data_IF_855000322635
#
_entry.id   IF_855000322635
#
_cell.length_a   1.000
_cell.length_b   1.000
_cell.length_c   1.000
_cell.angle_alpha   90.00
_cell.angle_beta   90.00
_cell.angle_gamma   90.00
#
_symmetry.space_group_name_H-M   'P 1'
#
loop_
_entity.id
_entity.type
_entity.pdbx_description
1 polymer ?
#
# COMPACT_ATOMS: atom_id res chain seq x y z
N UNK A 1 -17.66 4.64 24.05
CA UNK A 1 -17.64 6.09 24.26
C UNK A 1 -17.13 6.93 23.24
N UNK A 2 -17.07 7.31 22.05
CA UNK A 2 -15.82 8.44 21.40
C UNK A 2 -14.85 9.01 22.64
N UNK A 3 -14.32 9.21 22.40
CA UNK A 3 -13.42 10.12 22.95
C UNK A 3 -13.21 11.67 22.84
N UNK A 4 -13.86 12.25 21.95
CA UNK A 4 -14.47 13.55 21.67
C UNK A 4 -15.68 14.07 20.99
N UNK A 5 -16.53 14.91 21.55
CA UNK A 5 -17.66 15.57 21.29
C UNK A 5 -17.32 16.08 20.33
N UNK A 6 -18.31 16.50 19.27
CA UNK A 6 -18.68 17.25 18.34
C UNK A 6 -18.09 18.48 18.61
N UNK A 7 -18.70 19.18 19.43
CA UNK A 7 -17.53 20.54 19.50
C UNK A 7 -15.94 20.95 19.60
N UNK A 8 -15.54 19.53 20.34
CA UNK A 8 -14.38 19.93 20.12
C UNK A 8 -13.89 19.50 18.51
N UNK A 9 -14.41 18.67 17.95
CA UNK A 9 -13.78 17.94 16.55
C UNK A 9 -13.69 19.13 15.66
N UNK A 10 -14.92 20.44 16.12
CA UNK A 10 -15.05 21.72 15.11
C UNK A 10 -14.11 22.12 15.74
N UNK A 11 -13.92 22.72 17.33
CA UNK A 11 -12.95 23.85 17.58
C UNK A 11 -11.54 23.38 17.40
N UNK A 12 -10.99 22.12 16.57
CA UNK A 12 -9.89 21.62 16.51
C UNK A 12 -10.16 22.48 14.95
N UNK A 13 -10.83 21.76 14.00
CA UNK A 13 -10.29 22.30 12.53
C UNK A 13 -10.79 23.89 12.47
N UNK A 14 -11.16 24.43 13.43
CA UNK A 14 -11.41 25.79 13.47
C UNK A 14 -9.90 26.76 13.73
N UNK A 15 -9.12 25.65 14.65
CA UNK A 15 -7.52 26.32 15.20
C UNK A 15 -7.21 26.27 13.73
N UNK A 16 -6.71 24.87 13.24
CA UNK A 16 -5.97 25.02 11.94
C UNK A 16 -6.52 26.02 11.28
N UNK A 17 -7.83 26.90 10.62
CA UNK A 17 -8.52 27.50 9.72
C UNK A 17 -7.80 29.11 10.20
N UNK A 18 -7.77 29.35 11.73
CA UNK A 18 -7.19 30.54 12.22
C UNK A 18 -5.56 30.40 11.99
N UNK A 19 -4.71 29.23 12.08
CA UNK A 19 -3.25 29.62 11.91
C UNK A 19 -3.36 28.94 10.06
N UNK A 20 -3.68 29.12 9.26
CA UNK A 20 -3.71 29.54 7.62
C UNK A 20 -4.25 30.82 7.53
N UNK A 21 -5.05 31.56 8.27
CA UNK A 21 -5.20 33.03 8.01
C UNK A 21 -4.48 33.64 8.12
N UNK A 22 -3.72 33.01 9.59
CA UNK A 22 -2.55 33.68 9.70
C UNK A 22 -0.86 33.40 9.09
N UNK A 23 -1.37 32.55 7.93
CA UNK A 23 -0.15 32.41 7.19
C UNK A 23 1.07 31.17 8.14
N UNK A 24 0.47 30.46 8.82
CA UNK A 24 1.09 29.84 9.98
C UNK A 24 1.52 28.28 9.43
N UNK A 25 0.46 27.82 7.91
CA UNK A 25 0.12 26.50 7.59
C UNK A 25 1.48 26.61 6.51
N UNK A 26 1.92 25.35 6.19
CA UNK A 26 2.98 25.51 5.05
C UNK A 26 2.24 25.32 3.71
N UNK A 27 1.31 24.59 3.66
CA UNK A 27 0.60 24.92 1.65
C UNK A 27 -0.74 23.53 1.70
N UNK A 28 -0.72 23.21 1.22
CA UNK A 28 -2.33 22.61 0.77
C UNK A 28 -2.62 21.52 2.31
N UNK A 29 -3.71 21.88 3.00
CA UNK A 29 -4.60 20.92 3.64
C UNK A 29 -5.81 20.81 3.47
N UNK A 30 -6.54 19.62 3.81
CA UNK A 30 -7.87 19.34 3.70
C UNK A 30 -8.57 19.13 5.23
N UNK A 31 -9.58 20.36 5.06
CA UNK A 31 -10.71 20.29 6.37
C UNK A 31 -11.32 19.22 6.48
N UNK A 32 -11.57 18.55 7.62
CA UNK A 32 -13.25 18.06 8.02
C UNK A 32 -13.93 18.43 8.17
N UNK A 33 -15.28 18.39 8.26
CA UNK A 33 -16.43 18.98 8.67
C UNK A 33 -17.51 18.50 7.79
N UNK A 34 -18.80 18.68 8.50
CA UNK A 34 -20.56 18.20 8.42
C UNK A 34 -21.05 16.57 8.39
N UNK A 35 -20.04 16.08 8.99
CA UNK A 35 -19.90 14.47 9.87
C UNK A 35 -19.26 14.27 11.03
N UNK A 36 -19.59 15.19 11.66
CA UNK A 36 -18.88 15.11 13.35
C UNK A 36 -20.05 13.91 13.40
N UNK A 37 -21.34 13.85 13.83
CA UNK A 37 -22.14 13.15 14.27
C UNK A 37 -22.21 11.62 14.10
N UNK A 38 -22.07 10.98 12.90
CA UNK A 38 -22.03 9.85 11.93
C UNK A 38 -20.35 9.76 12.33
N UNK A 39 -19.16 10.14 12.45
CA UNK A 39 -18.01 9.57 13.01
C UNK A 39 -17.89 9.14 14.24
N UNK A 40 -18.52 10.12 15.09
CA UNK A 40 -18.35 9.75 16.31
C UNK A 40 -19.62 8.35 16.87
N UNK A 41 -20.62 7.86 16.03
CA UNK A 41 -21.81 7.20 15.93
C UNK A 41 -20.89 5.92 15.88
N UNK A 42 -20.15 5.89 14.17
CA UNK A 42 -19.08 4.86 14.11
C UNK A 42 -17.93 4.92 14.68
N UNK A 43 -17.34 5.49 15.65
CA UNK A 43 -15.99 5.52 16.33
C UNK A 43 -16.73 5.16 18.17
N UNK A 44 -18.02 5.09 18.10
CA UNK A 44 -18.09 3.85 19.65
C UNK A 44 -18.38 2.60 19.39
N UNK A 45 -17.99 2.04 18.01
CA UNK A 45 -18.27 0.81 17.81
C UNK A 45 -16.98 0.23 17.36
N UNK A 46 -15.65 1.38 17.39
CA UNK A 46 -14.23 1.09 16.98
C UNK A 46 -13.47 0.75 17.98
N UNK A 47 -12.57 -0.33 18.43
CA UNK A 47 -12.37 -0.56 19.55
C UNK A 47 -10.83 -0.57 19.59
N UNK A 48 -10.20 -0.60 21.28
CA UNK A 48 -8.71 -1.06 21.10
C UNK A 48 -8.31 -2.05 20.52
N UNK A 49 -7.08 -1.83 19.62
CA UNK A 49 -6.46 -2.09 19.19
C UNK A 49 -6.75 -2.55 17.52
N UNK A 50 -7.92 -2.25 17.41
CA UNK A 50 -8.35 -1.72 15.70
C UNK A 50 -7.76 -0.98 14.56
N UNK A 51 -7.85 -1.42 13.51
CA UNK A 51 -6.71 -0.24 12.47
C UNK A 51 -7.79 0.28 12.23
N UNK A 52 -7.73 1.68 11.92
CA UNK A 52 -8.27 2.89 11.06
C UNK A 52 -7.21 3.35 9.99
N UNK A 53 -7.63 3.29 8.94
CA UNK A 53 -7.16 4.07 7.89
C UNK A 53 -8.28 5.08 6.99
N UNK A 54 -7.53 6.23 6.75
CA UNK A 54 -8.10 7.56 6.68
C UNK A 54 -7.74 7.82 5.20
N UNK A 55 -8.16 8.70 4.43
CA UNK A 55 -8.05 9.64 3.22
C UNK A 55 -7.24 10.45 3.43
N UNK A 56 -7.30 11.69 2.43
CA UNK A 56 -6.71 12.70 2.82
C UNK A 56 -7.33 14.09 3.91
N UNK A 57 -8.61 13.46 4.32
CA UNK A 57 -9.37 14.38 5.11
C UNK A 57 -9.13 13.12 6.70
N UNK A 58 -8.40 13.36 7.18
CA UNK A 58 -8.08 12.35 8.39
C UNK A 58 -8.04 12.74 9.85
N UNK A 59 -8.40 14.09 10.36
CA UNK A 59 -8.06 14.60 11.36
C UNK A 59 -9.19 14.54 12.24
N UNK A 60 -10.44 14.03 11.87
CA UNK A 60 -11.27 13.50 12.67
C UNK A 60 -11.08 12.10 13.11
N UNK A 61 -10.83 11.13 12.35
CA UNK A 61 -10.68 10.29 12.43
C UNK A 61 -9.41 9.35 13.19
N UNK A 62 -8.32 10.61 13.46
CA UNK A 62 -7.10 10.80 13.95
C UNK A 62 -7.41 10.50 15.10
N UNK A 63 -8.27 11.28 15.33
CA UNK A 63 -8.64 12.02 16.92
C UNK A 63 -9.15 11.07 18.01
N UNK A 64 -10.66 10.93 16.74
CA UNK A 64 -11.33 9.55 17.31
C UNK A 64 -10.87 8.35 17.35
N UNK A 65 -9.69 7.99 17.04
CA UNK A 65 -9.08 6.70 17.59
C UNK A 65 -7.77 7.04 18.01
N UNK A 66 -7.64 8.73 19.18
CA UNK A 66 -7.45 8.37 20.10
C UNK A 66 -5.53 9.21 20.08
N UNK A 67 -5.25 9.49 18.61
CA UNK A 67 -4.15 10.22 18.64
C UNK A 67 -4.51 11.84 18.98
N UNK A 68 -3.63 12.69 19.96
CA UNK A 68 -3.81 13.35 20.57
C UNK A 68 -3.87 15.01 19.68
N UNK A 69 -4.47 15.87 20.04
CA UNK A 69 -4.83 17.08 19.18
C UNK A 69 -3.75 17.60 18.42
N UNK A 70 -2.56 18.02 20.05
CA UNK A 70 -1.36 18.23 19.44
C UNK A 70 -0.21 17.61 18.60
N UNK A 71 -0.77 16.28 18.59
CA UNK A 71 0.31 15.59 17.62
C UNK A 71 -0.33 15.93 15.92
N UNK A 72 -1.59 15.75 15.74
CA UNK A 72 -2.08 16.19 14.37
C UNK A 72 -1.61 17.57 14.52
N UNK A 73 -1.98 18.34 15.09
CA UNK A 73 -1.69 19.84 15.02
C UNK A 73 -0.11 19.84 14.45
N UNK A 74 0.92 19.49 15.17
CA UNK A 74 1.98 19.30 14.77
C UNK A 74 2.22 18.81 13.16
N UNK A 75 1.69 17.68 12.99
CA UNK A 75 1.61 16.98 11.43
C UNK A 75 1.48 18.13 10.48
N UNK A 76 0.39 18.36 11.03
CA UNK A 76 -0.29 19.53 9.78
C UNK A 76 0.81 20.83 9.84
N UNK A 77 1.18 21.22 10.98
CA UNK A 77 2.34 22.38 10.82
C UNK A 77 3.46 21.59 10.04
N UNK A 78 3.99 20.84 10.32
CA UNK A 78 5.02 20.26 9.30
C UNK A 78 4.65 19.63 8.26
N UNK A 79 3.47 20.03 7.57
CA UNK A 79 3.49 19.30 5.89
C UNK A 79 3.08 18.36 5.62
N UNK A 80 2.42 17.59 6.59
CA UNK A 80 2.04 16.24 7.02
C UNK A 80 0.21 15.88 7.21
N UNK A 81 -0.61 17.30 6.71
CA UNK A 81 -1.93 17.01 6.65
C UNK A 81 -2.13 15.78 6.12
N UNK A 82 -1.99 15.13 4.76
CA UNK A 82 -2.46 14.10 4.13
C UNK A 82 -2.11 12.32 4.51
N UNK A 83 -0.86 12.85 5.76
CA UNK A 83 -0.06 11.62 5.90
C UNK A 83 0.40 11.59 7.92
N UNK A 84 -0.87 11.59 8.13
CA UNK A 84 -0.91 11.10 9.68
C UNK A 84 -0.71 9.93 9.68
N UNK A 85 0.26 9.49 10.41
CA UNK A 85 0.92 7.96 10.65
C UNK A 85 0.85 7.60 12.46
N UNK A 86 0.19 6.58 13.04
CA UNK A 86 0.63 6.01 14.07
C UNK A 86 0.49 4.57 14.32
N UNK A 87 1.95 4.30 14.80
CA UNK A 87 1.71 2.54 15.11
C UNK A 87 1.34 1.73 15.82
N UNK A 88 1.09 2.82 17.41
CA UNK A 88 1.29 2.24 18.77
C UNK A 88 -0.62 2.52 18.55
N UNK A 89 -1.20 3.36 17.73
CA UNK A 89 -2.57 3.52 17.64
C UNK A 89 -3.30 2.55 16.56
N UNK A 90 -2.14 2.21 15.59
CA UNK A 90 -2.58 1.41 14.68
C UNK A 90 -3.67 2.60 13.20
N UNK A 91 -2.98 3.86 13.18
CA UNK A 91 -3.35 4.46 12.57
C UNK A 91 -2.73 4.38 11.04
N UNK A 92 -3.11 4.67 9.95
CA UNK A 92 -2.52 4.63 8.78
C UNK A 92 -3.23 5.88 7.92
N UNK A 93 -2.79 6.50 6.64
CA UNK A 93 -3.34 7.76 6.31
C UNK A 93 -2.34 7.50 4.71
N UNK A 94 -3.17 7.76 3.77
CA UNK A 94 -2.79 7.91 2.43
C UNK A 94 -3.80 9.00 1.73
N UNK A 95 -2.60 10.23 0.83
CA UNK A 95 -3.37 11.20 -0.20
C UNK A 95 -3.42 10.44 -1.40
N UNK A 96 -3.30 9.61 -1.97
CA UNK A 96 -3.33 8.58 -2.92
C UNK A 96 -4.98 8.09 -2.50
N UNK A 97 -6.16 8.73 -3.59
CA UNK A 97 -7.40 8.41 -4.11
C UNK A 97 -7.11 6.71 -4.28
N UNK A 98 -7.85 5.58 -3.29
CA UNK A 98 -8.25 4.49 -3.74
C UNK A 98 -7.41 3.23 -3.61
N UNK A 99 -6.09 4.48 -2.99
CA UNK A 99 -4.65 3.87 -2.42
C UNK A 99 -4.82 2.87 -1.30
N UNK A 100 -5.63 3.33 0.14
CA UNK A 100 -5.61 2.59 0.91
C UNK A 100 -6.65 0.97 1.11
N UNK A 101 -7.73 1.05 0.22
CA UNK A 101 -8.56 0.10 0.16
C UNK A 101 -7.71 -1.62 0.46
N UNK A 102 -6.71 -1.96 -0.39
CA UNK A 102 -5.57 -2.89 -1.01
C UNK A 102 -5.32 -3.26 0.33
N UNK A 103 -4.32 -1.93 0.90
CA UNK A 103 -3.84 -2.26 1.99
C UNK A 103 -4.60 -2.72 3.66
N UNK A 104 -6.17 -2.02 3.67
CA UNK A 104 -6.81 -2.26 4.09
C UNK A 104 -7.50 -3.80 4.59
N UNK A 105 -6.93 -4.28 3.34
CA UNK A 105 -7.65 -6.01 2.79
C UNK A 105 -6.18 -6.52 3.33
N UNK A 106 -5.30 -6.43 3.07
CA UNK A 106 -3.74 -7.22 3.47
C UNK A 106 -3.62 -7.22 5.88
N UNK A 107 -3.90 -5.98 6.26
CA UNK A 107 -4.37 -5.78 7.54
C UNK A 107 -5.01 -6.91 7.60
N UNK A 108 -6.26 -6.90 7.18
CA UNK A 108 -7.56 -7.84 7.69
C UNK A 108 -7.29 -8.86 7.62
N UNK A 109 -6.06 -9.48 6.11
CA UNK A 109 -5.56 -10.85 6.06
C UNK A 109 -4.97 -11.31 7.42
N UNK A 110 -3.92 -9.94 7.33
CA UNK A 110 -2.96 -10.34 8.40
C UNK A 110 -3.26 -10.86 10.28
N UNK A 111 -4.69 -9.93 10.39
CA UNK A 111 -5.58 -10.19 11.51
C UNK A 111 -6.39 -11.57 11.69
N UNK A 112 -6.92 -11.83 10.69
CA UNK A 112 -7.58 -13.52 10.71
C UNK A 112 -6.44 -14.07 10.52
N UNK A 113 -5.08 -14.26 10.10
CA UNK A 113 -4.64 -15.17 10.08
C UNK A 113 -3.89 -15.47 11.47
N UNK A 114 -3.91 -14.26 12.29
CA UNK A 114 -3.33 -13.93 13.73
C UNK A 114 -4.47 -14.63 14.18
N UNK A 115 -5.61 -14.76 14.03
CA UNK A 115 -7.13 -14.96 15.23
C UNK A 115 -7.17 -13.95 15.89
N UNK A 116 -7.09 -12.83 15.53
CA UNK A 116 -7.98 -11.69 16.35
C UNK A 116 -8.72 -11.37 16.28
N UNK A 117 -9.35 -10.79 17.16
CA UNK A 117 -11.11 -10.04 17.01
C UNK A 117 -11.30 -8.88 16.91
N UNK A 118 -9.52 -8.24 17.03
CA UNK A 118 -9.95 -6.64 15.99
C UNK A 118 -10.10 -6.74 14.65
N UNK A 119 -10.37 -5.50 14.05
CA UNK A 119 -11.09 -4.86 13.10
C UNK A 119 -10.27 -4.31 12.21
N UNK A 120 -10.41 -3.82 10.87
CA UNK A 120 -9.63 -2.93 9.96
C UNK A 120 -11.22 -2.01 9.53
N UNK A 121 -10.90 -0.90 9.58
CA UNK A 121 -12.20 0.13 9.45
C UNK A 121 -11.42 1.22 8.68
N UNK A 122 -11.59 0.87 7.57
CA UNK A 122 -11.25 1.51 6.09
C UNK A 122 -11.86 3.00 5.41
N UNK A 123 -11.67 4.57 6.23
CA UNK A 123 -12.39 5.19 5.42
C UNK A 123 -12.05 5.59 4.22
N UNK A 124 -13.47 6.11 2.94
CA UNK A 124 -13.09 6.26 1.97
C UNK A 124 -13.69 7.45 1.58
N UNK A 125 -13.74 8.48 0.96
CA UNK A 125 -14.61 9.01 -0.01
C UNK A 125 -15.28 8.51 -1.19
N UNK A 126 -16.27 9.31 -1.74
CA UNK A 126 -16.88 9.00 -2.89
C UNK A 126 -16.27 8.58 -3.91
N UNK A 127 -15.16 9.63 -4.11
CA UNK A 127 -14.22 9.60 -5.47
C UNK A 127 -13.61 8.67 -5.30
N UNK A 128 -13.30 7.72 -3.82
CA UNK A 128 -12.23 6.68 -4.02
C UNK A 128 -13.31 5.42 -4.04
N UNK A 129 -14.29 5.11 -3.82
CA UNK A 129 -15.45 4.17 -4.03
C UNK A 129 -15.45 3.88 -5.58
N UNK A 130 -15.31 5.50 -6.62
CA UNK A 130 -15.51 5.04 -7.77
C UNK A 130 -14.32 4.45 -8.40
N UNK A 131 -13.36 4.00 -7.53
CA UNK A 131 -12.13 3.17 -8.33
C UNK A 131 -12.16 1.74 -8.03
N UNK A 132 -11.45 1.34 -9.37
CA UNK A 132 -11.05 -0.35 -9.92
C UNK A 132 -10.90 -0.92 -8.51
N UNK A 133 -9.72 -0.46 -7.60
CA UNK A 133 -9.10 -0.79 -6.38
C UNK A 133 -9.89 -0.89 -5.38
N UNK A 134 -11.08 0.19 -5.19
CA UNK A 134 -12.02 -0.21 -4.01
C UNK A 134 -13.13 -1.55 -4.53
N UNK A 135 -13.17 -1.54 -5.65
CA UNK A 135 -14.35 -2.78 -6.02
C UNK A 135 -13.87 -4.32 -5.88
N UNK A 136 -12.62 -4.00 -6.51
CA UNK A 136 -11.39 -5.43 -6.15
C UNK A 136 -11.53 -5.70 -4.51
N UNK A 137 -11.10 -4.66 -3.79
CA UNK A 137 -11.19 -4.70 -2.35
C UNK A 137 -12.29 -5.13 -1.38
N UNK A 138 -13.28 -4.69 -2.27
CA UNK A 138 -14.38 -4.85 -1.33
C UNK A 138 -14.69 -6.21 -1.60
N UNK A 139 -14.78 -7.28 -2.99
CA UNK A 139 -14.85 -8.27 -3.14
C UNK A 139 -14.26 -9.52 -2.60
N UNK A 140 -12.96 -9.27 -2.63
CA UNK A 140 -12.09 -9.60 -1.80
C UNK A 140 -12.49 -9.76 -0.06
N UNK A 141 -12.67 -8.76 0.47
CA UNK A 141 -12.89 -8.90 1.62
C UNK A 141 -14.24 -9.70 1.62
N UNK A 142 -15.47 -9.56 0.89
CA UNK A 142 -16.30 -10.07 1.02
C UNK A 142 -16.14 -11.36 0.81
N UNK A 143 -15.76 -11.59 0.23
CA UNK A 143 -15.54 -13.32 -0.47
C UNK A 143 -15.06 -13.95 0.48
N UNK A 144 -14.16 -13.47 1.41
CA UNK A 144 -12.88 -14.38 1.98
C UNK A 144 -13.33 -13.75 3.82
N UNK A 145 -14.56 -13.21 3.92
CA UNK A 145 -15.19 -13.09 4.95
C UNK A 145 -13.83 -12.18 5.71
N UNK A 146 -13.09 -11.14 5.18
CA UNK A 146 -12.11 -10.89 6.11
C UNK A 146 -12.87 -9.45 7.34
N UNK A 147 -12.34 -9.70 8.38
CA UNK A 147 -12.63 -8.59 9.42
C UNK A 147 -12.09 -7.02 9.00
N UNK A 148 -12.46 -6.24 8.00
CA UNK A 148 -12.40 -5.16 7.18
C UNK A 148 -13.91 -5.01 7.43
N UNK A 149 -14.35 -3.46 7.39
CA UNK A 149 -15.30 -2.75 7.07
C UNK A 149 -14.68 -1.45 6.13
N UNK A 150 -15.54 -1.01 5.26
CA UNK A 150 -14.94 -0.09 4.38
C UNK A 150 -16.05 1.15 4.87
N UNK A 151 -16.10 2.54 5.00
CA UNK A 151 -16.68 3.27 5.49
C UNK A 151 -16.74 4.30 4.43
N UNK A 152 -18.11 4.48 3.46
CA UNK A 152 -17.88 5.36 2.59
C UNK A 152 -18.09 6.84 2.74
N UNK A 153 -17.42 7.97 2.99
CA UNK A 153 -18.15 8.99 3.05
C UNK A 153 -18.62 9.92 2.32
N UNK A 154 -19.86 10.47 1.93
CA UNK A 154 -20.27 10.54 0.42
C UNK A 154 -20.53 11.61 0.20
N UNK A 155 -19.93 12.85 -0.05
CA UNK A 155 -19.87 14.00 -0.05
C UNK A 155 -20.78 14.93 -1.41
N UNK A 156 -20.61 13.67 -2.34
CA UNK A 156 -20.56 14.03 -3.65
C UNK A 156 -20.10 14.90 -4.79
N UNK A 157 -19.12 14.94 -4.24
CA UNK A 157 -17.75 15.47 -4.55
C UNK A 157 -16.65 14.64 -5.07
N UNK A 158 -15.60 13.86 -5.85
CA UNK A 158 -14.87 14.06 -6.40
C UNK A 158 -13.78 15.13 -6.56
N UNK A 159 -13.23 15.67 -6.30
CA UNK A 159 -12.05 16.98 -6.04
C UNK A 159 -12.97 18.52 -6.28
N UNK A 160 -13.95 17.94 -7.42
CA UNK A 160 -15.02 19.69 -7.44
C UNK A 160 -16.02 18.86 -8.57
N UNK A 161 -15.85 18.06 -8.92
CA UNK A 161 -17.37 17.07 -9.57
C UNK A 161 -17.76 16.43 -9.11
N UNK A 162 -18.99 16.68 -9.43
CA UNK A 162 -20.17 15.79 -8.33
C UNK A 162 -20.37 14.90 -9.28
N UNK A 163 -21.03 13.63 -8.87
CA UNK A 163 -21.29 12.25 -9.80
C UNK A 163 -21.87 12.30 -10.43
N UNK A 164 -23.08 12.84 -10.75
CA UNK A 164 -23.78 13.19 -11.98
C UNK A 164 -22.86 13.28 -13.25
N UNK A 165 -21.88 14.29 -12.88
CA UNK A 165 -20.69 14.60 -14.12
C UNK A 165 -19.85 13.45 -14.34
N UNK A 166 -19.37 12.96 -13.16
CA UNK A 166 -18.38 12.15 -13.47
C UNK A 166 -19.00 10.71 -14.18
N UNK A 167 -19.94 9.77 -13.88
CA UNK A 167 -20.78 8.89 -14.02
C UNK A 167 -22.18 9.34 -15.33
N UNK A 168 -22.35 10.19 -15.53
CA UNK A 168 -23.65 10.65 -15.68
C UNK A 168 -25.22 10.38 -15.18
N UNK A 169 -24.84 9.72 -13.88
CA UNK A 169 -26.06 9.35 -12.80
C UNK A 169 -25.63 9.42 -11.57
N UNK A 170 -26.53 9.47 -10.41
CA UNK A 170 -26.78 10.19 -9.03
C UNK A 170 -26.63 8.42 -8.32
N UNK A 171 -27.19 7.61 -9.32
CA UNK A 171 -27.01 6.01 -8.51
C UNK A 171 -25.66 5.70 -8.05
N UNK A 172 -25.76 4.93 -7.42
CA UNK A 172 -24.69 4.13 -6.43
C UNK A 172 -24.83 2.34 -6.71
N UNK A 173 -23.74 1.97 -6.84
CA UNK A 173 -23.98 1.02 -7.11
C UNK A 173 -24.09 -0.15 -5.84
N UNK A 174 -24.90 -1.00 -5.65
CA UNK A 174 -24.96 -2.03 -3.97
C UNK A 174 -23.62 -2.81 -3.70
N UNK A 175 -23.23 -2.52 -2.93
CA UNK A 175 -22.06 -3.14 -2.02
C UNK A 175 -22.97 -3.60 -0.54
N UNK A 176 -21.40 -5.17 -0.87
CA UNK A 176 -21.88 -6.03 0.41
C UNK A 176 -21.83 -5.18 1.74
N UNK A 177 -22.20 -6.47 2.53
CA UNK A 177 -22.56 -5.62 3.80
C UNK A 177 -21.11 -5.00 4.75
N UNK A 178 -19.89 -5.57 3.98
CA UNK A 178 -19.12 -4.57 4.97
C UNK A 178 -18.57 -3.58 4.07
N UNK A 179 -19.69 -2.94 3.40
CA UNK A 179 -19.39 -1.32 3.10
C UNK A 179 -20.45 -0.44 3.93
N UNK A 180 -19.95 0.21 4.89
CA UNK A 180 -21.35 0.92 5.56
C UNK A 180 -20.98 2.64 4.67
N UNK A 181 -22.11 3.26 4.28
CA UNK A 181 -22.36 4.53 3.52
C UNK A 181 -23.08 5.50 4.08
N UNK A 182 -22.91 6.59 4.27
CA UNK A 182 -23.59 7.91 5.03
C UNK A 182 -23.18 9.16 3.75
N UNK A 183 -23.83 10.06 3.49
CA UNK A 183 -24.04 11.33 2.78
C UNK A 183 -23.71 12.10 4.19
N UNK A 184 -22.91 13.08 3.70
CA UNK A 184 -23.22 14.21 4.43
C UNK A 184 -22.56 15.59 3.53
N UNK A 185 -23.08 16.72 3.83
CA UNK A 185 -22.20 18.08 2.94
C UNK A 185 -20.97 18.50 4.07
N UNK A 186 -19.71 18.31 3.19
CA UNK A 186 -18.73 19.36 3.49
C UNK A 186 -18.64 21.25 3.42
N UNK A 187 -18.67 21.18 4.63
CA UNK A 187 -18.93 23.13 4.54
C UNK A 187 -17.61 23.57 3.94
N UNK A 188 -16.14 23.17 3.80
CA UNK A 188 -15.27 23.66 3.14
C UNK A 188 -15.06 23.68 1.65
N UNK A 189 -14.45 24.00 0.90
CA UNK A 189 -13.94 23.77 -0.25
C UNK A 189 -13.21 22.63 -0.25
N UNK A 190 -12.61 21.62 -1.40
CA UNK A 190 -12.24 20.79 -1.29
C UNK A 190 -10.36 20.73 -0.84
N UNK A 191 -9.77 22.22 -0.99
CA UNK A 191 -8.51 22.25 -0.28
C UNK A 191 -8.60 23.46 0.17
N UNK A 192 -8.03 23.80 1.34
CA UNK A 192 -7.86 25.26 2.43
C UNK A 192 -9.39 25.82 2.59
N UNK A 193 -9.42 27.34 2.89
CA UNK A 193 -10.58 27.55 3.57
C UNK A 193 -11.67 28.90 3.27
N UNK A 194 -10.91 28.70 1.63
CA UNK A 194 -12.20 29.87 0.73
C UNK A 194 -12.05 29.23 -0.46
N UNK A 195 -13.21 29.41 -1.87
CA UNK A 195 -13.76 28.86 -2.75
C UNK A 195 -12.16 28.89 -3.78
N UNK A 196 -12.29 27.43 -4.47
CA UNK A 196 -11.34 27.46 -5.13
C UNK A 196 -9.85 27.84 -5.25
N UNK A 197 -8.72 26.46 -4.60
CA UNK A 197 -7.64 27.48 -5.26
C UNK A 197 -7.03 28.21 -5.96
N UNK A 198 -6.71 29.35 -5.87
CA UNK A 198 -5.69 29.96 -6.31
C UNK A 198 -4.37 29.51 -6.23
N UNK A 199 -3.77 29.27 -6.72
CA UNK A 199 -2.10 28.46 -6.74
C UNK A 199 -1.01 29.61 -6.61
N UNK A 200 -1.80 30.51 -7.22
CA UNK A 200 -0.90 32.19 -7.64
C UNK A 200 -0.36 32.55 -5.80
N UNK A 201 -1.39 32.53 -5.16
CA UNK A 201 -1.45 33.27 -3.54
C UNK A 201 -0.55 31.98 -2.43
N UNK A 202 -0.26 31.17 -3.43
CA UNK A 202 0.43 29.77 -1.87
C UNK A 202 1.61 30.36 -1.36
N UNK A 203 1.53 30.45 0.08
CA UNK A 203 2.14 30.25 0.98
C UNK A 203 3.44 31.07 0.70
N UNK A 204 3.82 31.60 1.95
CA UNK A 204 5.36 32.47 2.36
C UNK A 204 6.44 31.34 3.02
N UNK A 205 5.95 30.27 3.38
CA UNK A 205 6.63 29.05 4.04
C UNK A 205 7.02 28.04 2.57
N UNK A 206 7.97 28.57 2.16
CA UNK A 206 8.50 27.73 0.91
C UNK A 206 9.83 26.68 1.72
N UNK A 207 9.09 25.80 1.97
CA UNK A 207 9.81 24.88 2.02
C UNK A 207 9.88 23.30 0.74
N UNK A 208 10.49 22.78 0.65
CA UNK A 208 11.47 21.22 -0.29
C UNK A 208 10.74 20.56 -0.30
N UNK A 209 10.42 19.50 -0.97
CA UNK A 209 9.58 18.52 -0.28
C UNK A 209 10.96 17.35 0.31
N UNK A 210 11.98 17.58 -0.24
CA UNK A 210 13.57 17.13 1.30
C UNK A 210 13.38 17.51 2.16
N UNK A 211 12.86 19.13 2.90
CA UNK A 211 12.97 19.36 3.90
C UNK A 211 11.66 18.77 4.79
N UNK A 212 10.16 18.38 4.30
CA UNK A 212 9.24 17.64 4.87
C UNK A 212 9.45 16.28 5.26
N UNK A 213 10.29 15.73 3.96
CA UNK A 213 10.45 14.08 3.74
C UNK A 213 11.89 14.11 3.46
N UNK A 214 12.94 13.94 4.44
CA UNK A 214 13.91 13.92 3.93
C UNK A 214 14.24 12.34 3.34
N UNK A 215 15.30 12.20 2.32
CA UNK A 215 15.69 11.16 1.84
C UNK A 215 16.24 9.95 2.77
N UNK A 216 15.92 9.09 2.73
CA UNK A 216 16.21 7.73 3.19
C UNK A 216 17.80 7.25 3.00
N UNK A 217 18.77 7.28 3.72
CA UNK A 217 20.23 6.91 3.40
C UNK A 217 19.93 5.36 2.75
N UNK A 218 21.38 5.31 1.78
CA UNK A 218 21.15 3.87 0.86
C UNK A 218 21.13 2.96 1.90
N UNK A 219 20.68 1.85 1.61
CA UNK A 219 20.65 0.56 1.92
C UNK A 219 21.97 -0.14 1.57
N UNK A 220 22.55 -0.48 2.58
CA UNK A 220 23.15 -1.37 2.52
C UNK A 220 22.86 -2.87 2.91
N UNK A 221 23.16 -3.65 1.87
CA UNK A 221 22.55 -4.86 1.80
C UNK A 221 23.23 -6.10 2.97
N UNK A 222 22.66 -7.43 3.70
CA UNK A 222 23.50 -7.99 4.32
C UNK A 222 24.41 -8.77 3.70
N UNK A 223 25.48 -9.20 4.23
CA UNK A 223 26.72 -9.71 4.03
C UNK A 223 26.17 -11.25 4.13
N UNK A 224 26.38 -11.82 2.70
CA UNK A 224 26.07 -13.34 2.52
C UNK A 224 26.69 -13.91 1.89
N UNK A 225 28.59 -13.70 1.98
CA UNK A 225 29.61 -14.20 1.05
C UNK A 225 29.93 -15.94 2.01
N UNK A 226 29.67 -16.16 2.99
CA UNK A 226 29.33 -16.97 3.60
C UNK A 226 28.58 -18.12 3.43
N UNK A 227 27.55 -18.21 2.61
CA UNK A 227 26.65 -19.02 2.02
C UNK A 227 27.30 -20.21 1.18
N UNK A 228 26.90 -21.11 1.74
CA UNK A 228 27.24 -22.78 0.91
C UNK A 228 26.33 -22.39 -0.36
N UNK A 229 27.56 -23.10 -1.40
CA UNK A 229 27.34 -23.04 -2.73
C UNK A 229 26.26 -24.60 -3.32
N UNK A 230 25.40 -24.59 -3.78
CA UNK A 230 24.80 -26.23 -3.67
C UNK A 230 25.02 -26.06 -5.21
N UNK A 231 25.04 -27.28 -5.72
CA UNK A 231 25.11 -28.00 -6.99
C UNK A 231 23.66 -27.79 -7.46
N UNK A 232 23.26 -26.99 -7.30
CA UNK A 232 21.82 -26.59 -8.32
C UNK A 232 21.66 -25.95 -9.38
N UNK A 233 20.50 -26.10 -10.65
CA UNK A 233 20.56 -25.50 -11.67
C UNK A 233 19.98 -23.90 -11.23
N UNK A 234 19.17 -23.41 -12.34
CA UNK A 234 19.20 -22.00 -11.46
C UNK A 234 17.49 -22.32 -11.03
N UNK A 235 16.62 -23.29 -11.60
CA UNK A 235 14.81 -23.37 -10.97
C UNK A 235 15.73 -24.01 -9.57
N UNK A 236 16.22 -24.88 -9.48
CA UNK A 236 16.70 -25.40 -8.42
C UNK A 236 16.97 -24.62 -6.94
N UNK A 237 17.43 -23.24 -7.23
CA UNK A 237 18.07 -22.75 -6.00
C UNK A 237 17.14 -21.64 -6.15
N UNK A 238 16.16 -21.32 -7.21
CA UNK A 238 15.45 -20.24 -6.39
C UNK A 238 14.08 -21.28 -5.93
N UNK A 239 13.96 -22.71 -6.10
CA UNK A 239 12.95 -23.73 -5.30
C UNK A 239 13.31 -23.60 -3.72
N UNK A 240 14.82 -24.06 -3.94
CA UNK A 240 15.34 -23.61 -2.85
C UNK A 240 15.58 -22.49 -1.43
N UNK A 241 15.29 -21.48 -2.03
CA UNK A 241 15.37 -20.72 -2.10
C UNK A 241 14.02 -19.93 -1.29
N UNK A 242 13.32 -20.52 -2.11
CA UNK A 242 11.75 -19.76 -1.69
C UNK A 242 11.22 -21.03 -0.25
N UNK A 243 12.00 -22.30 -0.88
CA UNK A 243 11.81 -22.94 0.44
C UNK A 243 12.09 -22.31 1.90
N UNK A 244 13.28 -21.81 1.95
CA UNK A 244 14.12 -21.32 2.94
C UNK A 244 13.27 -20.45 3.51
N UNK A 245 13.27 -19.37 2.59
CA UNK A 245 11.58 -18.00 3.14
C UNK A 245 10.37 -19.03 3.66
N UNK A 246 10.13 -20.30 3.57
CA UNK A 246 9.10 -20.74 3.86
C UNK A 246 9.43 -21.56 5.24
N UNK A 247 10.53 -21.71 5.55
CA UNK A 247 11.13 -21.65 7.40
C UNK A 247 10.58 -21.18 8.31
N UNK A 248 9.97 -19.70 7.78
CA UNK A 248 9.63 -19.21 8.95
C UNK A 248 8.42 -18.56 8.43
N UNK A 249 7.52 -19.22 9.39
CA UNK A 249 5.80 -18.99 9.36
C UNK A 249 5.24 -18.01 9.24
N UNK A 250 5.85 -16.85 9.55
CA UNK A 250 5.59 -15.46 9.37
C UNK A 250 5.52 -15.03 8.12
N UNK A 251 6.54 -15.37 7.32
CA UNK A 251 6.44 -15.19 5.47
C UNK A 251 5.03 -16.07 4.84
N UNK A 252 4.77 -15.24 3.82
CA UNK A 252 3.71 -15.33 2.93
C UNK A 252 3.83 -14.92 1.40
N UNK A 253 3.51 -16.25 0.50
CA UNK A 253 3.16 -15.89 -0.34
C UNK A 253 1.82 -15.51 -0.86
N UNK A 254 2.19 -14.11 -2.07
CA UNK A 254 1.08 -13.58 -2.52
C UNK A 254 0.94 -13.56 -4.01
N UNK A 255 0.35 -13.79 -4.50
CA UNK A 255 -0.08 -13.82 -6.17
C UNK A 255 -1.34 -14.81 -6.54
N UNK A 256 -1.43 -15.59 -8.11
CA UNK A 256 -1.81 -16.74 -8.71
C UNK A 256 -1.16 -17.26 -9.24
N UNK A 257 -1.43 -18.53 -9.19
CA UNK A 257 -0.91 -19.88 -9.72
C UNK A 257 0.15 -20.35 -8.68
N UNK A 258 0.18 -20.09 -7.40
CA UNK A 258 0.78 -20.19 -6.49
C UNK A 258 0.55 -21.65 -5.89
N UNK A 259 -0.54 -21.98 -5.53
CA UNK A 259 -1.36 -23.46 -5.01
C UNK A 259 -0.63 -24.68 -6.12
N UNK A 260 -0.76 -25.66 -5.24
CA UNK A 260 -0.34 -26.98 -5.83
C UNK A 260 -0.64 -27.11 -6.91
N UNK A 261 -2.21 -27.26 -7.11
CA UNK A 261 -3.48 -27.46 -8.01
C UNK A 261 -2.67 -26.52 -9.53
N UNK A 262 -2.55 -25.46 -9.23
CA UNK A 262 -2.30 -24.12 -9.98
C UNK A 262 -0.65 -24.02 -10.33
N UNK A 263 0.14 -25.22 -10.24
CA UNK A 263 1.59 -25.34 -10.67
C UNK A 263 2.36 -24.56 -9.64
N UNK A 264 2.44 -24.15 -8.55
CA UNK A 264 3.54 -23.73 -7.52
C UNK A 264 4.18 -22.68 -7.75
N UNK A 265 3.66 -21.49 -9.04
CA UNK A 265 4.53 -20.57 -9.48
C UNK A 265 5.79 -21.06 -10.17
N UNK A 266 5.19 -22.07 -11.37
CA UNK A 266 6.62 -22.58 -11.98
C UNK A 266 7.20 -23.83 -11.60
N UNK A 267 6.28 -24.60 -9.97
CA UNK A 267 7.02 -25.82 -9.62
C UNK A 267 7.84 -24.75 -8.31
N UNK A 268 8.37 -23.12 -8.32
CA UNK A 268 9.21 -23.24 -7.48
C UNK A 268 8.94 -23.03 -5.62
N UNK A 269 7.81 -22.80 -6.07
CA UNK A 269 7.00 -22.86 -4.54
C UNK A 269 6.65 -24.16 -4.03
N UNK A 270 7.03 -25.78 -4.96
CA UNK A 270 6.55 -26.79 -4.05
C UNK A 270 7.12 -27.37 -2.90
N UNK A 271 8.25 -26.40 -2.12
CA UNK A 271 8.53 -26.74 -1.13
C UNK A 271 7.91 -26.07 0.03
N UNK A 272 6.95 -24.66 0.09
CA UNK A 272 6.45 -23.97 0.64
C UNK A 272 5.12 -24.87 1.02
N UNK A 273 4.82 -24.40 2.32
CA UNK A 273 3.39 -24.96 2.72
C UNK A 273 2.46 -24.16 2.16
N UNK A 274 1.15 -25.13 1.83
CA UNK A 274 0.04 -24.07 1.28
C UNK A 274 -0.76 -23.31 2.43
N UNK A 275 -0.08 -23.40 3.40
CA UNK A 275 -1.31 -22.40 4.62
C UNK A 275 -0.48 -20.61 4.27
N UNK A 276 1.13 -21.10 4.18
CA UNK A 276 1.79 -19.53 3.57
C UNK A 276 0.91 -19.33 2.54
N UNK A 277 0.80 -19.47 1.42
CA UNK A 277 0.49 -19.20 -0.08
C UNK A 277 -1.04 -18.72 0.11
N UNK A 278 -1.17 -17.43 -0.52
CA UNK A 278 -2.52 -16.89 -0.58
C UNK A 278 -2.82 -16.39 -2.52
N UNK A 279 -3.47 -17.29 -2.45
CA UNK A 279 -3.72 -17.65 -4.18
C UNK A 279 -5.02 -16.25 -4.05
N UNK A 280 -4.36 -15.05 -4.94
CA UNK A 280 -5.57 -14.51 -5.73
C UNK A 280 -6.03 -14.23 -6.95
N UNK A 281 -6.92 -13.65 -7.44
CA UNK A 281 -7.38 -13.45 -8.83
C UNK A 281 -6.15 -12.54 -9.28
N UNK A 282 -6.44 -12.50 -10.90
CA UNK A 282 -5.62 -11.82 -11.50
C UNK A 282 -5.73 -10.05 -11.32
N UNK A 283 -4.95 -9.49 -10.07
CA UNK A 283 -5.38 -7.87 -9.46
C UNK A 283 -4.28 -7.46 -8.91
N UNK A 284 -3.09 -7.12 -9.59
CA UNK A 284 -1.76 -6.87 -9.71
C UNK A 284 -1.41 -5.65 -8.69
N UNK A 285 -2.62 -4.74 -8.59
CA UNK A 285 -2.02 -3.57 -7.55
C UNK A 285 -2.98 -4.04 -6.10
N UNK A 286 -3.78 -5.02 -6.24
CA UNK A 286 -4.38 -5.11 -5.01
C UNK A 286 -3.11 -6.51 -4.02
N UNK A 287 -2.35 -6.96 -4.62
CA UNK A 287 -1.65 -8.25 -4.61
C UNK A 287 -0.08 -7.45 -3.52
N UNK A 288 0.21 -6.21 -4.68
CA UNK A 288 1.16 -5.27 -3.88
C UNK A 288 0.51 -4.72 -2.58
N UNK A 289 -1.20 -3.87 -2.94
CA UNK A 289 -1.52 -3.20 -1.33
C UNK A 289 -1.71 -3.98 0.00
N UNK A 290 -2.10 -5.48 -0.90
CA UNK A 290 -2.39 -6.76 0.18
C UNK A 290 -0.76 -6.72 1.26
N UNK A 291 0.15 -6.82 0.40
CA UNK A 291 1.68 -7.31 0.99
C UNK A 291 1.96 -6.25 2.03
N UNK A 292 1.88 -5.44 1.67
CA UNK A 292 2.03 -3.66 2.56
C UNK A 292 1.32 -4.13 3.31
N UNK A 293 -0.47 -4.18 3.69
CA UNK A 293 -0.84 -4.29 4.74
C UNK A 293 -0.53 -5.61 5.60
N UNK A 294 -0.18 -6.95 5.35
CA UNK A 294 0.41 -7.71 6.11
C UNK A 294 1.56 -7.65 6.53
N UNK A 295 2.71 -6.46 5.93
CA UNK A 295 3.55 -6.50 6.23
C UNK A 295 3.77 -5.39 7.40
N UNK A 296 2.50 -4.61 7.91
CA UNK A 296 2.45 -3.59 8.73
C UNK A 296 1.93 -4.49 9.83
N UNK A 297 1.66 -5.53 9.70
CA UNK A 297 1.22 -6.55 10.87
C UNK A 297 2.23 -7.39 11.04
N UNK A 298 3.31 -7.71 10.57
CA UNK A 298 4.72 -8.42 10.95
C UNK A 298 4.94 -9.64 10.18
N UNK A 299 4.10 -9.36 8.95
CA UNK A 299 4.77 -10.47 7.93
C UNK A 299 5.19 -10.53 7.07
N UNK A 300 5.99 -11.40 6.48
CA UNK A 300 7.05 -11.18 5.35
C UNK A 300 6.52 -11.66 4.26
N UNK A 301 6.02 -10.77 3.31
CA UNK A 301 5.50 -10.62 1.98
C UNK A 301 6.07 -10.50 0.92
N UNK A 302 6.47 -12.48 0.52
CA UNK A 302 6.73 -12.31 -0.93
C UNK A 302 5.19 -12.26 -1.91
N UNK A 303 5.65 -11.63 -2.84
CA UNK A 303 4.33 -11.03 -3.59
C UNK A 303 5.51 -11.57 -5.29
N UNK A 304 4.77 -12.39 -5.90
CA UNK A 304 5.18 -13.17 -7.40
C UNK A 304 4.15 -12.85 -8.14
N UNK A 305 5.48 -11.58 -9.37
CA UNK A 305 4.36 -11.10 -10.53
C UNK A 305 5.05 -11.73 -11.29
N UNK A 306 4.22 -12.60 -12.39
CA UNK A 306 4.41 -14.09 -13.22
C UNK A 306 5.47 -13.21 -14.29
N UNK A 307 4.99 -12.28 -14.64
CA UNK A 307 5.67 -11.44 -15.90
C UNK A 307 5.70 -9.92 -15.04
N UNK A 308 7.04 -9.43 -15.32
CA UNK A 308 7.19 -8.14 -15.00
C UNK A 308 6.73 -6.91 -15.88
N UNK A 309 6.13 -6.89 -17.11
CA UNK A 309 5.03 -6.05 -18.00
C UNK A 309 3.66 -6.29 -16.73
N UNK A 310 3.35 -7.28 -15.90
CA UNK A 310 2.61 -6.82 -15.52
C UNK A 310 2.21 -6.05 -13.72
N UNK A 311 3.69 -5.53 -13.44
CA UNK A 311 4.06 -5.14 -12.36
C UNK A 311 3.40 -3.31 -12.74
N UNK A 312 3.09 -2.78 -14.45
CA UNK A 312 2.70 -1.82 -14.33
C UNK A 312 1.11 -1.71 -14.10
N UNK A 313 0.12 -3.12 -13.72
CA UNK A 313 -1.11 -2.73 -13.23
C UNK A 313 -0.88 -2.20 -11.60
N UNK A 314 0.20 -2.78 -10.62
CA UNK A 314 0.62 -2.37 -9.91
C UNK A 314 1.34 -0.98 -9.15
N UNK A 315 2.04 -0.54 -10.15
CA UNK A 315 2.72 0.85 -10.07
C UNK A 315 2.32 1.85 -8.85
N UNK A 316 0.89 2.08 -8.55
CA UNK A 316 0.49 2.78 -7.51
C UNK A 316 1.15 1.99 -5.96
N UNK A 317 0.91 0.46 -5.54
CA UNK A 317 1.01 -0.08 -5.14
C UNK A 317 2.69 0.22 -4.48
N UNK A 318 3.25 0.05 -5.44
CA UNK A 318 5.07 -0.60 -5.40
C UNK A 318 5.31 1.17 -5.62
N UNK A 319 5.27 1.96 -6.14
CA UNK A 319 5.55 3.19 -6.46
C UNK A 319 5.28 4.12 -4.96
N UNK A 320 4.05 4.68 -5.26
CA UNK A 320 3.30 5.30 -3.89
C UNK A 320 3.11 4.92 -2.79
N UNK A 321 3.25 3.61 -2.36
CA UNK A 321 3.11 3.10 -1.20
C UNK A 321 4.50 2.16 -0.60
N UNK A 322 4.51 1.28 -1.02
CA UNK A 322 5.73 0.30 -0.28
C UNK A 322 7.26 1.09 -0.64
N UNK A 323 7.45 1.66 -1.79
CA UNK A 323 8.69 2.62 -1.89
C UNK A 323 8.79 3.84 -1.00
N UNK A 324 7.83 4.34 -0.56
CA UNK A 324 7.36 5.83 0.00
C UNK A 324 6.93 5.71 1.12
N UNK A 325 6.74 4.52 1.95
CA UNK A 325 6.10 4.74 3.16
C UNK A 325 7.22 4.98 4.16
N UNK A 326 8.44 4.08 4.56
CA UNK A 326 9.26 4.57 4.83
C UNK A 326 9.70 6.24 5.26
N UNK A 327 9.66 6.78 4.11
CA UNK A 327 9.98 8.20 3.89
C UNK A 327 8.94 8.83 4.35
N UNK A 328 7.65 8.68 4.17
CA UNK A 328 6.40 9.51 4.67
C UNK A 328 5.84 9.52 5.45
N UNK A 329 6.53 8.44 6.65
CA UNK A 329 6.11 8.09 7.84
C UNK A 329 6.93 8.20 9.37
N UNK A 330 8.68 9.13 8.09
CA UNK A 330 9.84 9.14 8.97
C UNK A 330 10.73 7.75 9.65
N UNK A 331 10.17 7.19 9.03
CA UNK A 331 10.48 5.49 9.35
C UNK A 331 9.34 5.15 10.63
N UNK A 332 8.86 5.60 11.24
CA UNK A 332 7.64 4.43 11.73
C UNK A 332 7.34 3.46 11.15
N UNK A 333 6.75 3.32 10.32
CA UNK A 333 6.63 2.31 9.28
C UNK A 333 7.64 1.83 8.23
N UNK A 334 7.95 0.56 7.86
CA UNK A 334 8.75 -0.26 7.44
C UNK A 334 8.24 -1.25 6.19
N UNK A 335 7.95 -0.93 5.04
CA UNK A 335 7.20 -2.18 5.00
C UNK A 335 8.56 -3.18 4.70
N UNK A 336 7.77 -4.70 5.03
CA UNK A 336 9.10 -6.11 4.64
C UNK A 336 8.16 -7.16 3.57
N UNK A 337 8.31 -6.29 2.11
CA UNK A 337 8.09 -7.17 1.63
C UNK A 337 8.94 -7.28 0.25
N UNK A 338 9.26 -8.76 -0.27
CA UNK A 338 9.70 -8.89 -1.15
C UNK A 338 8.74 -8.77 -2.50
N UNK A 339 9.21 -8.53 -3.90
CA UNK A 339 8.84 -8.53 -4.85
C UNK A 339 9.14 -9.16 -5.73
N UNK A 340 8.70 -10.15 -6.25
CA UNK A 340 9.73 -11.23 -6.71
C UNK A 340 8.58 -11.66 -8.11
N UNK A 341 9.26 -11.41 -9.37
CA UNK A 341 9.15 -11.47 -10.65
C UNK A 341 9.70 -11.59 -12.19
N UNK A 342 9.61 -12.17 -12.94
CA UNK A 342 10.27 -12.80 -14.41
C UNK A 342 10.20 -11.96 -15.30
N UNK A 343 11.48 -11.48 -16.19
CA UNK A 343 11.56 -11.06 -17.14
C UNK A 343 11.53 -11.98 -18.28
N UNK A 344 10.29 -12.21 -19.19
CA UNK A 344 10.57 -13.50 -20.46
C UNK A 344 11.21 -13.18 -21.55
N UNK A 345 12.94 -13.12 -21.29
CA UNK A 345 13.73 -12.82 -22.43
C UNK A 345 14.09 -13.67 -23.05
N UNK A 346 13.51 -15.03 -23.12
CA UNK A 346 13.74 -15.98 -23.60
C UNK A 346 12.16 -17.23 -23.97
N UNK A 347 12.83 -18.16 -25.00
CA UNK A 347 11.51 -18.91 -24.94
C UNK A 347 10.92 -19.83 -24.84
N UNK A 348 10.07 -20.61 -24.88
CA UNK A 348 9.08 -21.30 -25.96
C UNK A 348 7.78 -20.54 -25.78
N UNK A 349 7.68 -19.64 -24.71
CA UNK A 349 6.69 -18.71 -24.04
C UNK A 349 6.64 -17.36 -24.34
N UNK A 350 7.28 -16.95 -25.63
CA UNK A 350 7.17 -15.83 -26.11
C UNK A 350 5.60 -15.05 -26.48
N UNK A 351 4.91 -14.63 -26.05
CA UNK A 351 3.49 -14.05 -25.35
C UNK A 351 3.11 -12.71 -26.40
N UNK A 352 4.48 -12.25 -27.07
CA UNK A 352 4.84 -10.91 -27.46
C UNK A 352 5.12 -9.82 -26.38
N UNK A 353 4.95 -8.41 -27.16
CA UNK A 353 5.55 -7.43 -26.84
C UNK A 353 4.94 -7.40 -25.50
N UNK A 354 4.12 -7.40 -24.99
CA UNK A 354 3.31 -7.02 -23.59
C UNK A 354 3.69 -8.00 -22.76
N UNK A 355 3.84 -9.03 -22.60
CA UNK A 355 4.82 -10.37 -21.64
C UNK A 355 6.49 -10.56 -21.73
N UNK A 356 7.48 -9.41 -22.44
CA UNK A 356 8.47 -10.07 -22.76
C UNK A 356 9.30 -9.01 -22.42
N UNK A 357 8.66 -7.71 -21.87
CA UNK A 357 9.24 -6.62 -21.76
C UNK A 357 10.35 -6.12 -20.55
N UNK A 358 11.55 -5.87 -20.35
CA UNK A 358 12.04 -5.85 -19.43
C UNK A 358 12.54 -4.40 -19.05
N UNK A 359 11.42 -4.16 -17.60
CA UNK A 359 11.00 -2.59 -17.45
C UNK A 359 11.97 -2.46 -16.02
N UNK A 360 12.78 -3.12 -15.52
CA UNK A 360 14.13 -3.26 -14.87
C UNK A 360 14.74 -1.90 -14.27
N UNK A 361 15.03 -1.05 -15.74
CA UNK A 361 15.26 0.11 -14.91
C UNK A 361 14.42 1.23 -15.25
N UNK A 362 13.15 0.90 -16.02
CA UNK A 362 11.66 1.89 -15.41
C UNK A 362 11.73 1.57 -13.90
N UNK A 363 11.61 0.76 -13.73
CA UNK A 363 11.61 0.17 -11.75
C UNK A 363 12.79 0.98 -11.03
N UNK A 364 13.99 0.62 -11.09
CA UNK A 364 15.04 1.73 -10.47
C UNK A 364 14.94 3.43 -10.70
N UNK A 365 14.09 3.29 -11.60
CA UNK A 365 13.56 5.29 -11.31
C UNK A 365 12.43 5.24 -10.35
N UNK A 366 11.71 4.33 -10.47
CA UNK A 366 10.31 4.41 -9.67
C UNK A 366 10.21 4.50 -8.15
N UNK A 367 11.32 3.60 -7.64
CA UNK A 367 11.80 2.82 -6.13
C UNK A 367 12.86 3.77 -5.47
N UNK A 368 13.02 3.50 -4.48
CA UNK A 368 13.63 4.11 -3.48
C UNK A 368 14.50 2.80 -3.00
N UNK A 369 14.03 1.38 -3.16
CA UNK A 369 14.81 -0.08 -2.62
C UNK A 369 15.30 -0.53 -3.24
N UNK A 370 16.35 -1.43 -2.85
CA UNK A 370 17.42 -1.84 -3.61
C UNK A 370 16.03 -3.38 -4.77
N UNK A 371 17.01 -3.20 -6.04
CA UNK A 371 16.84 -4.59 -6.91
C UNK A 371 17.67 -5.36 -7.47
N UNK A 372 17.44 -6.25 -7.10
CA UNK A 372 18.67 -7.79 -7.30
C UNK A 372 18.26 -8.52 -9.24
N UNK A 373 18.83 -8.92 -9.27
CA UNK A 373 18.90 -10.00 -10.81
C UNK A 373 20.15 -10.93 -10.98
N UNK A 374 19.64 -11.78 -9.84
CA UNK A 374 20.33 -12.98 -10.29
C UNK A 374 20.50 -14.02 -11.23
N UNK A 375 21.58 -14.32 -11.66
CA UNK A 375 21.54 -14.63 -13.34
C UNK A 375 22.21 -16.33 -13.22
N UNK A 376 22.70 -16.42 -12.22
CA UNK A 376 23.55 -17.93 -11.66
C UNK A 376 22.64 -18.43 -10.47
N UNK A 377 22.82 -19.59 -10.14
CA UNK A 377 22.42 -20.49 -8.93
C UNK A 377 22.41 -19.88 -7.91
N UNK A 378 23.89 -19.43 -7.60
CA UNK A 378 24.51 -19.07 -6.37
C UNK A 378 24.14 -17.71 -6.59
N UNK A 379 24.20 -16.88 -7.43
CA UNK A 379 23.62 -15.83 -7.38
C UNK A 379 22.32 -15.63 -6.41
N UNK A 380 21.02 -16.46 -7.09
CA UNK A 380 19.80 -16.83 -6.75
C UNK A 380 19.41 -17.25 -5.22
N UNK A 381 20.37 -17.85 -4.52
CA UNK A 381 20.70 -18.15 -3.58
C UNK A 381 20.95 -17.11 -2.48
N UNK A 382 21.98 -16.21 -2.74
CA UNK A 382 22.61 -15.24 -2.27
C UNK A 382 21.89 -14.07 -2.29
N UNK A 383 20.81 -13.94 -3.44
CA UNK A 383 20.29 -12.51 -3.36
C UNK A 383 19.05 -12.33 -2.92
N UNK A 384 18.22 -14.37 -2.77
CA UNK A 384 16.95 -14.23 -1.73
C UNK A 384 17.53 -14.47 -0.16
N UNK A 385 18.67 -14.74 0.04
CA UNK A 385 19.27 -14.49 1.50
C UNK A 385 19.28 -12.92 2.07
N UNK A 386 19.62 -12.48 1.00
CA UNK A 386 19.75 -10.98 1.39
C UNK A 386 18.53 -10.43 1.27
N UNK A 387 17.27 -10.67 0.22
CA UNK A 387 16.38 -10.46 0.90
C UNK A 387 15.37 -11.03 2.22
N UNK A 388 15.89 -12.00 2.45
CA UNK A 388 15.17 -12.99 3.38
C UNK A 388 15.38 -12.38 4.65
N UNK A 389 17.16 -11.84 5.15
CA UNK A 389 17.65 -10.91 5.80
C UNK A 389 17.59 -9.55 6.01
N UNK A 390 17.02 -8.92 5.00
CA UNK A 390 16.86 -7.28 4.84
C UNK A 390 15.51 -7.24 5.58
N UNK A 391 15.62 -6.17 6.20
CA UNK A 391 14.61 -5.85 7.19
C UNK A 391 13.69 -4.26 6.19
N UNK A 392 13.09 -4.39 4.81
CA UNK A 392 12.64 -3.50 4.19
C UNK A 392 12.36 -4.22 3.06
N UNK A 393 11.59 -2.98 1.75
CA UNK A 393 11.40 -3.51 0.96
C UNK A 393 12.40 -3.80 0.02
N UNK A 394 12.17 -5.23 -1.29
CA UNK A 394 13.04 -5.20 -2.17
C UNK A 394 12.57 -6.18 -2.98
N UNK A 395 13.10 -5.69 -4.66
CA UNK A 395 12.66 -6.89 -5.30
C UNK A 395 13.67 -7.29 -6.20
N UNK A 396 13.27 -8.73 -6.58
CA UNK A 396 13.98 -9.39 -7.34
C UNK A 396 13.54 -9.84 -8.61
N UNK A 397 14.41 -9.86 -9.50
CA UNK A 397 14.04 -9.88 -10.92
C UNK A 397 14.68 -11.06 -11.31
N UNK A 398 14.07 -12.10 -11.66
CA UNK A 398 14.45 -13.17 -12.02
C UNK A 398 14.57 -13.00 -13.82
N UNK A 399 15.47 -13.74 -14.18
CA UNK A 399 15.13 -13.92 -16.22
C UNK A 399 14.46 -15.72 -16.49
N UNK A 400 14.10 -15.57 -17.72
CA UNK A 400 13.63 -16.96 -18.09
C UNK A 400 14.89 -17.42 -18.83
N UNK A 401 15.78 -16.62 -19.11
CA UNK A 401 16.59 -17.31 -20.08
C UNK A 401 17.77 -18.26 -19.35
N UNK A 402 17.78 -17.90 -17.78
CA UNK A 402 18.44 -18.74 -16.76
C UNK A 402 17.69 -19.82 -16.31
N UNK A 403 16.36 -20.13 -16.31
CA UNK A 403 15.78 -21.13 -16.18
C UNK A 403 15.83 -22.37 -17.44
N UNK A 404 16.46 -21.37 -18.45
CA UNK A 404 16.68 -22.61 -19.63
C UNK A 404 18.29 -23.07 -19.84
N UNK A 405 18.65 -22.58 -18.72
CA UNK A 405 20.17 -22.75 -18.62
C UNK A 405 20.97 -21.47 -19.85
N UNK A 406 20.89 -20.62 -20.00
CA UNK A 406 21.60 -19.33 -21.38
C UNK A 406 21.83 -18.48 -20.04
N UNK A 407 22.56 -17.95 -20.75
CA UNK A 407 23.48 -16.56 -20.55
C UNK A 407 22.15 -15.30 -20.53
N UNK A 408 21.50 -14.55 -19.92
CA UNK A 408 20.65 -13.78 -19.80
C UNK A 408 21.30 -12.37 -21.13
N UNK A 409 19.89 -12.47 -22.03
CA UNK A 409 20.47 -11.43 -23.24
C UNK A 409 19.72 -9.69 -22.09
N UNK A 410 21.28 -9.32 -22.23
CA UNK A 410 20.84 -8.03 -21.69
C UNK A 410 20.18 -7.34 -22.84
N UNK A 411 19.08 -6.64 -22.67
CA UNK A 411 18.19 -5.77 -23.44
C UNK A 411 19.26 -4.57 -23.68
N UNK A 412 19.69 -4.09 -24.76
CA UNK A 412 19.86 -3.40 -24.81
C UNK A 412 19.20 -2.38 -25.04
N UNK A 413 19.56 -1.12 -23.74
CA UNK A 413 18.72 -0.15 -23.99
C UNK A 413 17.84 0.37 -25.09
N UNK A 414 16.83 0.63 -25.10
CA UNK A 414 15.99 1.19 -25.82
C UNK A 414 16.12 2.74 -26.14
N UNK A 415 17.04 2.94 -26.99
CA UNK A 415 17.43 4.46 -27.22
C UNK A 415 16.06 5.12 -27.29
#
# INVERSE_FOLDING_TARGET
MARYNKEQLIEFEQRLIDRYNNNQLPFLFHLCGGNEDQLIEIFDEVQDGDWVLATHRNHYQAYLHGIEPEVVEDRVMNGRSMFIYDKEKKFFSSAIVGGIPGIAVGLAMALKRKGSNNKVWCFVGDGAEDTGHFAESVRYVDGWNLPCEFVVEDNDMSIIAKKKHRWGTDEVPPWPDCVRRYNYKLPYPHARTKDFCDLSETNKIKKTDEEYFPRLPKVKLPDVSNIETLNLDYKGAITQAMSNLGENESTIFIGYNLGGEFGNAMGTLSGVDDSQKIETPVVENLMGSMALGMSLEGFKAVVYYERQDFMLVAADAIGNHISQLERISHGEFKPNVILRTVVADSGPFYSGPTHSQDLTEVFRKLVEFPILEPSTPDEALKDYKRAELHNGPIMVVERKSCYDGKTPTTTKSLQ
#
